data_IF_265417508395
#
_entry.id   IF_265417508395
#
_cell.length_a   1.000
_cell.length_b   1.000
_cell.length_c   1.000
_cell.angle_alpha   90.00
_cell.angle_beta   90.00
_cell.angle_gamma   90.00
#
_symmetry.space_group_name_H-M   'P 1'
#
loop_
_entity.id
_entity.type
_entity.pdbx_description
1 polymer ?
#
# COMPACT_ATOMS: atom_id res chain seq x y z
N UNK A 1 -10.50 14.83 11.31
CA UNK A 1 -9.42 13.79 11.19
C UNK A 1 -10.43 12.50 11.07
N UNK A 2 -10.70 11.96 12.51
CA UNK A 2 -11.03 10.53 12.24
C UNK A 2 -11.79 9.93 10.60
N UNK A 3 -12.85 10.57 10.10
CA UNK A 3 -13.40 10.10 8.85
C UNK A 3 -12.33 9.78 7.76
N UNK A 4 -11.02 10.50 7.54
CA UNK A 4 -10.23 10.14 6.61
C UNK A 4 -9.24 9.38 6.99
N UNK A 5 -8.50 8.90 8.41
CA UNK A 5 -7.85 7.45 8.77
C UNK A 5 -8.69 6.70 9.09
N UNK A 6 -10.04 6.38 9.19
CA UNK A 6 -10.89 5.43 9.71
C UNK A 6 -11.77 5.49 8.32
N UNK A 7 -13.00 6.18 8.48
CA UNK A 7 -14.20 5.26 7.44
C UNK A 7 -13.28 5.62 6.23
N UNK A 8 -12.98 6.31 5.05
CA UNK A 8 -12.88 6.75 3.45
C UNK A 8 -11.92 6.06 3.28
N UNK A 9 -10.71 5.70 4.09
CA UNK A 9 -9.16 4.84 3.95
C UNK A 9 -9.80 3.77 3.78
N UNK A 10 -10.67 2.79 5.08
CA UNK A 10 -10.49 1.75 5.18
C UNK A 10 -11.94 1.18 3.94
N UNK A 11 -12.46 1.75 3.19
CA UNK A 11 -13.64 2.10 2.21
C UNK A 11 -13.21 1.64 0.55
N UNK A 12 -12.07 2.62 0.37
CA UNK A 12 -11.17 2.15 -0.87
C UNK A 12 -10.46 1.42 -0.91
N UNK A 13 -9.39 1.15 0.59
CA UNK A 13 -8.89 -0.11 0.97
C UNK A 13 -9.40 -1.57 0.66
N UNK A 14 -10.98 -1.57 1.20
CA UNK A 14 -11.44 -2.70 0.89
C UNK A 14 -11.97 -3.36 -0.29
N UNK A 15 -12.83 -2.07 -0.93
CA UNK A 15 -12.96 -1.95 -2.40
C UNK A 15 -11.62 -2.31 -3.20
N UNK A 16 -10.40 -2.16 -3.52
CA UNK A 16 -9.76 -2.05 -3.96
C UNK A 16 -8.65 -3.09 -3.64
N UNK A 17 -8.89 -3.68 -2.32
CA UNK A 17 -8.30 -4.68 -1.92
C UNK A 17 -8.78 -6.35 -2.63
N UNK A 18 -9.83 -6.36 -3.32
CA UNK A 18 -10.61 -7.30 -3.95
C UNK A 18 -9.77 -7.62 -5.08
N UNK A 19 -9.83 -6.39 -6.23
CA UNK A 19 -9.23 -6.78 -7.78
C UNK A 19 -7.66 -6.56 -7.60
N UNK A 20 -7.28 -6.14 -6.43
CA UNK A 20 -5.73 -6.13 -6.23
C UNK A 20 -4.97 -7.65 -5.80
N UNK A 21 -5.81 -7.82 -4.73
CA UNK A 21 -5.81 -9.15 -4.37
C UNK A 21 -5.43 -10.39 -5.86
N UNK A 22 -6.50 -10.46 -6.41
CA UNK A 22 -6.54 -11.46 -7.58
C UNK A 22 -5.59 -10.81 -8.65
N UNK A 23 -5.33 -9.46 -8.90
CA UNK A 23 -4.27 -9.61 -9.66
C UNK A 23 -2.96 -9.81 -9.31
N UNK A 24 -2.21 -9.91 -8.16
CA UNK A 24 -1.62 -10.53 -7.02
C UNK A 24 -1.22 -12.47 -7.95
N UNK A 25 -1.95 -12.51 -7.93
CA UNK A 25 -2.22 -14.09 -8.27
C UNK A 25 -2.20 -14.30 -9.54
N UNK A 26 -2.42 -13.28 -10.66
CA UNK A 26 -2.11 -13.75 -12.15
C UNK A 26 -0.70 -12.75 -12.11
N UNK A 27 -0.36 -11.60 -11.66
CA UNK A 27 0.86 -11.16 -12.32
C UNK A 27 2.04 -11.17 -11.01
N UNK A 28 3.18 -10.63 -11.43
CA UNK A 28 4.02 -10.60 -10.90
C UNK A 28 3.97 -9.39 -9.94
N UNK A 29 4.14 -10.52 -8.28
CA UNK A 29 4.06 -9.97 -6.61
C UNK A 29 4.93 -9.21 -6.40
N UNK A 30 6.30 -9.25 -6.75
CA UNK A 30 7.48 -8.55 -6.90
C UNK A 30 6.82 -6.83 -7.15
N UNK A 31 6.61 -7.32 -8.54
CA UNK A 31 6.39 -5.41 -8.76
C UNK A 31 4.94 -4.91 -8.51
N UNK A 32 4.02 -5.60 -8.86
CA UNK A 32 2.80 -5.36 -7.54
C UNK A 32 3.16 -4.41 -5.74
N UNK A 33 3.91 -4.93 -5.61
CA UNK A 33 4.27 -4.68 -4.08
C UNK A 33 5.09 -3.26 -4.54
N UNK A 34 6.13 -3.43 -5.23
CA UNK A 34 7.28 -2.20 -5.35
C UNK A 34 6.14 -1.14 -6.61
N UNK A 35 5.19 -1.24 -6.97
CA UNK A 35 4.52 -0.42 -7.51
C UNK A 35 3.24 0.54 -6.33
N UNK A 36 2.79 -0.29 -5.96
CA UNK A 36 1.49 -0.37 -4.81
C UNK A 36 2.37 0.67 -4.05
N UNK A 37 3.69 -0.04 -3.26
CA UNK A 37 4.23 0.90 -2.54
C UNK A 37 4.79 2.40 -2.56
N UNK A 38 5.43 2.55 -4.55
CA UNK A 38 5.82 3.77 -4.45
C UNK A 38 4.50 4.89 -4.73
N UNK A 39 3.08 4.27 -5.11
CA UNK A 39 2.19 4.78 -5.52
C UNK A 39 1.91 5.55 -3.43
N UNK A 40 1.80 4.87 -2.79
CA UNK A 40 1.03 5.40 -1.62
C UNK A 40 2.19 6.32 -0.93
N UNK A 41 3.17 5.49 -1.15
CA UNK A 41 4.72 6.51 -0.28
C UNK A 41 4.21 7.81 -1.19
N UNK A 42 4.20 7.79 -2.34
CA UNK A 42 4.49 8.99 -3.43
C UNK A 42 2.84 10.26 -2.79
N UNK A 43 1.91 9.39 -2.50
CA UNK A 43 0.79 9.93 -2.13
C UNK A 43 0.96 10.60 -0.57
N UNK A 44 1.44 9.59 0.54
CA UNK A 44 1.87 10.40 1.74
C UNK A 44 2.80 12.09 1.20
N UNK A 45 3.88 11.57 0.88
CA UNK A 45 4.62 12.90 0.38
C UNK A 45 3.66 14.03 -0.08
N UNK A 46 2.87 13.71 -0.78
CA UNK A 46 2.17 14.69 -1.72
C UNK A 46 1.27 14.92 -0.57
N UNK A 47 0.56 14.43 0.51
CA UNK A 47 -0.01 15.42 1.96
C UNK A 47 0.40 15.94 2.62
N UNK A 48 1.89 16.32 2.34
CA UNK A 48 2.84 17.12 3.14
C UNK A 48 2.36 18.76 2.07
N UNK A 49 2.05 18.76 0.80
CA UNK A 49 1.54 19.65 0.15
C UNK A 49 0.61 20.07 0.21
N UNK A 50 -0.42 19.24 0.92
CA UNK A 50 -2.32 19.79 0.87
C UNK A 50 -2.46 21.03 1.77
N UNK A 51 -3.20 22.07 0.84
CA UNK A 51 -3.33 22.89 1.42
C UNK A 51 -5.11 23.10 1.60
N UNK A 52 -5.85 21.85 1.32
CA UNK A 52 -7.64 22.06 1.48
C UNK A 52 -7.60 20.79 2.07
N UNK A 53 -8.77 20.29 2.96
CA UNK A 53 -9.41 19.18 3.10
C UNK A 53 -9.78 18.08 2.27
N UNK A 54 -10.01 18.44 1.06
CA UNK A 54 -10.44 17.92 -0.42
C UNK A 54 -9.35 17.53 -1.00
N UNK A 55 -8.15 17.95 -0.91
CA UNK A 55 -6.89 17.69 -1.46
C UNK A 55 -6.48 16.50 -0.61
N UNK A 56 -6.25 16.83 0.75
CA UNK A 56 -5.72 15.59 1.75
C UNK A 56 -6.25 14.75 1.82
N UNK A 57 -7.61 14.74 1.69
CA UNK A 57 -8.58 13.79 1.19
C UNK A 57 -8.28 12.41 -0.10
N UNK A 58 -7.94 13.32 -0.86
CA UNK A 58 -7.68 12.79 -2.61
C UNK A 58 -6.33 11.78 -2.35
N UNK A 59 -5.31 12.29 -1.54
CA UNK A 59 -3.63 11.73 -1.10
C UNK A 59 -4.24 10.46 -0.82
N UNK A 60 -5.45 10.86 0.72
CA UNK A 60 -5.75 9.38 1.64
C UNK A 60 -6.15 8.16 0.96
N UNK A 61 -7.23 8.55 0.20
CA UNK A 61 -7.49 7.63 -1.00
C UNK A 61 -6.40 6.91 -1.47
N UNK A 62 -5.73 7.94 -2.78
CA UNK A 62 -4.77 7.35 -2.89
C UNK A 62 -3.56 6.71 -2.17
N UNK A 63 -3.52 6.67 -1.11
CA UNK A 63 -2.42 5.74 -0.08
C UNK A 63 -3.61 4.12 0.24
N UNK A 64 -4.71 4.63 0.29
CA UNK A 64 -5.78 3.48 0.64
C UNK A 64 -5.69 2.54 -0.50
N UNK A 65 -6.18 2.70 -1.74
CA UNK A 65 -5.67 2.42 -2.86
C UNK A 65 -4.15 1.60 -3.31
N UNK A 66 -3.39 2.41 -3.08
CA UNK A 66 -1.82 1.75 -3.17
C UNK A 66 -1.57 0.62 -1.96
N UNK A 67 -1.80 0.88 -0.29
CA UNK A 67 -1.69 -0.63 0.44
C UNK A 67 -2.42 -1.30 0.37
N UNK A 68 -3.87 -1.40 -0.89
CA UNK A 68 -4.41 -2.92 -0.30
C UNK A 68 -3.67 -3.60 -1.40
N UNK A 69 -2.53 -3.38 -2.49
CA UNK A 69 -2.03 -4.38 -2.89
C UNK A 69 -1.01 -5.28 -2.54
N UNK A 70 -0.62 -4.31 -1.49
CA UNK A 70 0.65 -5.45 -0.38
C UNK A 70 0.16 -6.47 0.06
N UNK A 71 -0.48 -6.40 1.20
CA UNK A 71 -0.64 -7.40 1.96
C UNK A 71 -0.93 -8.56 1.17
N UNK A 72 -1.95 -9.21 -0.01
CA UNK A 72 -2.20 -10.32 -0.66
C UNK A 72 -1.07 -10.78 -1.64
N UNK A 73 -0.18 -9.38 -2.22
CA UNK A 73 0.85 -10.33 -2.81
C UNK A 73 1.93 -10.32 -1.92
N UNK A 74 2.23 -10.07 -0.64
CA UNK A 74 3.32 -10.34 0.32
C UNK A 74 3.29 -11.38 0.98
N UNK A 75 2.03 -11.78 1.43
CA UNK A 75 1.50 -13.23 2.07
C UNK A 75 1.82 -14.41 0.86
N UNK A 76 1.32 -14.34 -0.28
CA UNK A 76 1.28 -14.97 -1.37
C UNK A 76 2.80 -15.51 -1.75
N UNK A 77 4.07 -14.22 -1.85
CA UNK A 77 5.31 -14.57 -1.84
C UNK A 77 5.99 -15.20 -0.66
N UNK A 78 5.62 -14.92 0.79
CA UNK A 78 6.36 -15.39 1.46
C UNK A 78 5.74 -17.03 1.29
N UNK A 79 4.55 -17.22 1.76
CA UNK A 79 4.53 -18.97 1.07
C UNK A 79 5.06 -19.85 0.70
N UNK A 80 5.70 -19.16 -0.76
CA UNK A 80 6.55 -19.34 -1.91
C UNK A 80 8.17 -19.59 -1.18
N UNK A 81 8.74 -18.54 -0.65
CA UNK A 81 9.46 -18.17 0.01
C UNK A 81 10.18 -19.40 1.26
N UNK A 82 9.09 -20.21 2.00
CA UNK A 82 9.47 -20.36 2.67
C UNK A 82 8.30 -21.69 3.15
N UNK A 83 9.52 -22.82 3.77
CA UNK A 83 8.04 -24.08 3.84
C UNK A 83 7.39 -23.75 4.61
N UNK A 84 6.08 -24.91 4.41
CA UNK A 84 4.86 -24.93 5.29
C UNK A 84 4.74 -24.49 6.74
N UNK A 85 5.93 -25.45 7.30
CA UNK A 85 6.09 -25.69 8.69
C UNK A 85 6.54 -24.01 9.55
N UNK A 86 6.87 -23.38 8.24
CA UNK A 86 7.64 -21.76 8.97
C UNK A 86 6.55 -20.83 8.93
N UNK A 87 5.82 -21.01 7.16
CA UNK A 87 4.76 -19.99 7.10
C UNK A 87 3.69 -19.26 7.95
N UNK A 88 3.32 -20.05 9.33
CA UNK A 88 2.65 -19.16 10.53
C UNK A 88 3.86 -18.02 11.16
N UNK A 89 4.97 -18.52 11.41
CA UNK A 89 5.65 -17.73 12.21
C UNK A 89 6.31 -16.13 11.61
N UNK A 90 6.81 -17.13 9.84
CA UNK A 90 7.11 -16.13 8.69
C UNK A 90 5.58 -14.54 8.89
N UNK A 91 4.16 -15.34 8.44
CA UNK A 91 3.32 -14.10 8.75
C UNK A 91 3.49 -13.29 9.69
N UNK A 92 3.53 -14.30 10.92
CA UNK A 92 3.50 -13.35 12.18
C UNK A 92 4.50 -12.59 12.55
N UNK A 93 5.69 -12.72 11.92
CA UNK A 93 6.38 -11.67 11.64
C UNK A 93 6.13 -10.36 10.97
N UNK A 94 5.89 -10.75 10.04
CA UNK A 94 5.33 -9.67 8.70
C UNK A 94 4.43 -9.17 8.77
N UNK A 95 3.29 -9.96 10.04
CA UNK A 95 2.24 -8.92 10.73
C UNK A 95 2.30 -8.10 11.75
N UNK A 96 3.35 -8.94 12.61
CA UNK A 96 4.08 -7.62 13.66
C UNK A 96 4.54 -6.34 13.14
N UNK A 97 5.10 -6.51 11.88
CA UNK A 97 5.23 -4.59 11.58
C UNK A 97 4.47 -3.75 11.20
N UNK A 98 3.11 -4.26 10.95
CA UNK A 98 1.77 -3.20 10.70
C UNK A 98 1.66 -2.86 12.13
N UNK A 99 1.82 -3.14 13.47
CA UNK A 99 1.69 -2.77 14.73
C UNK A 99 3.36 -1.66 14.70
N UNK A 100 4.43 -2.49 14.91
CA UNK A 100 5.79 -1.93 15.28
C UNK A 100 5.93 -0.42 14.33
N UNK A 101 5.51 -0.83 12.70
CA UNK A 101 5.36 0.15 11.94
C UNK A 101 4.58 1.60 12.32
N UNK A 102 3.42 0.91 13.00
CA UNK A 102 2.30 2.34 13.02
C UNK A 102 3.05 3.00 14.24
N UNK A 103 3.44 2.19 15.52
CA UNK A 103 4.01 2.75 16.75
C UNK A 103 5.23 4.28 16.26
N UNK A 104 6.48 3.11 15.40
CA UNK A 104 6.85 3.85 15.27
C UNK A 104 6.74 5.17 14.40
N UNK A 105 6.18 4.64 13.60
CA UNK A 105 5.34 6.12 12.61
C UNK A 105 4.77 7.16 13.30
N UNK A 106 3.92 6.77 14.63
CA UNK A 106 3.36 7.63 15.21
C UNK A 106 4.11 8.26 15.99
N UNK A 107 5.33 7.88 16.36
CA UNK A 107 6.42 8.36 17.58
C UNK A 107 7.05 9.34 16.58
N UNK A 108 7.79 9.33 15.20
CA UNK A 108 8.59 9.68 14.40
C UNK A 108 7.81 10.98 13.60
N UNK A 109 6.36 10.57 13.25
CA UNK A 109 5.67 11.65 12.83
C UNK A 109 5.67 12.65 13.95
N UNK A 110 5.07 12.36 15.09
CA UNK A 110 4.81 13.60 16.61
C UNK A 110 6.80 13.98 16.54
N UNK A 111 7.34 13.64 16.38
CA UNK A 111 8.67 14.05 16.99
C UNK A 111 9.44 15.33 15.68
N UNK A 112 9.15 14.73 14.16
CA UNK A 112 9.39 15.82 13.51
C UNK A 112 8.70 16.75 13.48
N UNK A 113 7.31 16.49 13.95
CA UNK A 113 5.87 17.92 13.83
C UNK A 113 6.42 18.51 15.12
N UNK A 114 7.07 18.31 16.39
CA UNK A 114 7.03 19.23 17.46
C UNK A 114 8.79 19.37 17.05
N UNK A 115 9.84 18.75 16.30
CA UNK A 115 11.19 19.76 16.04
C UNK A 115 10.93 20.64 15.34
N UNK A 116 9.92 20.47 14.30
CA UNK A 116 9.81 21.48 12.75
C UNK A 116 8.76 23.17 13.80
N UNK A 117 8.21 22.56 14.19
CA UNK A 117 7.41 23.66 14.92
C UNK A 117 7.99 24.45 16.02
N UNK A 118 9.21 23.41 16.59
CA UNK A 118 9.93 24.38 17.35
C UNK A 118 10.99 25.14 16.83
N UNK A 119 11.62 24.72 15.75
CA UNK A 119 12.64 25.16 14.50
C UNK A 119 11.90 26.28 14.20
N UNK A 120 11.24 25.85 13.66
CA UNK A 120 10.20 27.60 12.52
C UNK A 120 8.91 27.70 12.94
N UNK A 121 8.49 28.95 14.04
CA UNK A 121 7.75 28.87 15.05
C UNK A 121 6.30 29.62 13.73
N UNK A 122 7.02 30.21 13.08
CA UNK A 122 6.32 31.17 11.68
C UNK A 122 6.52 29.98 10.48
N UNK A 123 5.55 29.95 10.08
CA UNK A 123 5.78 28.99 8.64
C UNK A 123 6.24 29.74 7.60
N UNK A 124 6.45 31.31 8.06
CA UNK A 124 6.79 32.28 6.75
C UNK A 124 8.27 32.33 6.45
N UNK A 125 8.74 31.92 7.80
CA UNK A 125 10.42 31.62 7.89
C UNK A 125 10.54 30.06 7.65
N UNK A 126 9.47 28.92 7.70
CA UNK A 126 9.72 27.68 7.30
C UNK A 126 10.11 27.30 6.07
N UNK A 127 11.32 26.38 5.59
CA UNK A 127 11.46 26.25 4.26
C UNK A 127 10.19 25.44 3.45
N UNK A 128 10.09 25.76 2.33
CA UNK A 128 8.66 26.17 1.29
C UNK A 128 7.03 26.11 1.88
N UNK A 129 7.53 27.35 3.38
CA UNK A 129 6.28 27.59 3.97
C UNK A 129 5.41 26.43 4.38
N UNK A 130 5.76 25.41 4.94
CA UNK A 130 5.78 24.00 5.56
C UNK A 130 5.87 24.19 6.84
N UNK A 131 3.97 23.64 7.51
CA UNK A 131 3.94 23.46 8.41
C UNK A 131 4.27 22.31 9.01
N UNK A 132 4.53 22.00 10.45
CA UNK A 132 5.20 20.66 11.08
C UNK A 132 4.60 19.38 10.57
N UNK A 133 3.33 19.26 10.19
CA UNK A 133 2.67 17.70 9.95
C UNK A 133 2.39 17.63 8.40
N UNK A 134 3.13 18.77 8.06
CA UNK A 134 3.35 18.66 6.26
C UNK A 134 5.08 18.02 5.94
N UNK A 135 5.71 18.77 7.23
CA UNK A 135 6.95 18.05 7.17
C UNK A 135 7.35 16.60 7.27
N UNK A 136 6.29 16.01 8.45
CA UNK A 136 6.52 14.69 8.98
C UNK A 136 5.89 13.97 7.40
N UNK A 137 4.68 14.37 6.76
CA UNK A 137 4.41 13.99 5.41
C UNK A 137 5.19 13.66 5.05
N UNK A 138 6.08 14.08 4.48
CA UNK A 138 7.73 14.04 3.17
C UNK A 138 8.18 13.54 3.81
N UNK A 139 8.85 14.01 5.51
CA UNK A 139 9.83 12.58 5.64
C UNK A 139 9.22 11.33 5.84
N UNK A 140 8.41 10.85 6.47
CA UNK A 140 7.60 9.69 5.92
C UNK A 140 7.77 8.74 4.47
N UNK A 141 7.04 10.01 3.88
CA UNK A 141 6.78 9.36 2.43
C UNK A 141 8.36 8.84 1.67
N UNK A 142 9.01 10.12 1.68
CA UNK A 142 10.48 9.78 0.85
C UNK A 142 10.96 8.27 1.49
N UNK A 143 11.32 8.15 2.36
CA UNK A 143 11.99 6.39 2.69
C UNK A 143 11.16 5.86 1.99
N UNK A 144 10.28 5.74 2.16
CA UNK A 144 8.96 4.65 1.42
C UNK A 144 9.32 4.58 -0.07
N UNK A 145 9.38 5.71 -0.55
CA UNK A 145 10.12 5.26 -2.29
C UNK A 145 11.02 4.80 -1.92
N UNK A 146 12.19 5.28 -1.93
CA UNK A 146 13.63 4.57 -1.46
C UNK A 146 13.07 3.00 -1.58
N UNK A 147 12.19 2.60 -0.17
CA UNK A 147 11.81 1.25 -0.12
C UNK A 147 11.05 0.11 -1.37
N UNK A 148 10.60 1.24 -2.43
CA UNK A 148 9.69 0.19 -3.50
C UNK A 148 10.68 0.46 -3.98
N UNK A 149 12.16 1.23 -4.56
CA UNK A 149 12.85 0.59 -5.61
C UNK A 149 13.67 -0.54 -4.71
N UNK A 150 14.30 -0.68 -3.80
CA UNK A 150 14.72 -1.70 -2.96
C UNK A 150 14.12 -3.46 -3.16
N UNK A 151 12.47 -2.83 -3.40
CA UNK A 151 11.44 -4.06 -3.44
C UNK A 151 11.56 -4.77 -4.10
N UNK A 152 11.72 -3.63 -5.47
CA UNK A 152 12.06 -4.34 -6.63
C UNK A 152 13.24 -5.31 -7.37
N UNK A 153 13.99 -5.12 -6.24
CA UNK A 153 15.54 -5.90 -6.60
C UNK A 153 14.88 -6.70 -5.96
N UNK A 154 14.01 -7.41 -4.91
CA UNK A 154 14.04 -8.53 -4.81
C UNK A 154 13.99 -9.62 -5.96
N UNK A 155 13.93 -10.97 -5.35
CA UNK A 155 13.75 -12.01 -6.46
C UNK A 155 12.06 -12.76 -6.01
N UNK A 156 11.43 -13.03 -7.59
CA UNK A 156 10.29 -13.23 -7.37
C UNK A 156 10.20 -14.67 -7.09
N UNK A 157 9.55 -15.43 -6.24
CA UNK A 157 9.81 -17.34 -6.10
C UNK A 157 8.59 -17.43 -6.86
N UNK A 158 9.35 -18.70 -7.62
CA UNK A 158 8.38 -19.49 -8.63
C UNK A 158 6.69 -20.14 -7.62
N UNK A 159 6.01 -19.71 -8.21
CA UNK A 159 5.07 -19.76 -8.01
C UNK A 159 4.25 -21.06 -7.44
N UNK A 160 4.11 -21.80 -6.02
CA UNK A 160 3.46 -23.05 -6.08
C UNK A 160 4.46 -23.88 -5.50
N UNK A 161 5.98 -23.75 -5.62
CA UNK A 161 6.84 -24.32 -5.53
C UNK A 161 6.78 -24.95 -4.40
N UNK A 162 6.86 -24.58 -3.26
CA UNK A 162 6.41 -24.85 -1.86
C UNK A 162 5.29 -26.01 -1.56
N UNK A 163 4.24 -26.60 -2.76
CA UNK A 163 3.13 -27.39 -2.75
C UNK A 163 3.16 -28.12 -3.76
N UNK A 164 4.59 -27.82 -4.23
CA UNK A 164 4.63 -28.69 -5.70
C UNK A 164 4.02 -28.86 -7.09
N UNK A 165 3.29 -27.55 -6.62
CA UNK A 165 2.20 -27.07 -7.95
C UNK A 165 2.78 -26.05 -8.62
N UNK A 166 3.58 -26.03 -9.48
CA UNK A 166 3.82 -24.98 -10.40
C UNK A 166 3.31 -24.28 -11.04
N UNK A 167 2.92 -23.16 -10.67
CA UNK A 167 1.61 -22.20 -11.36
C UNK A 167 2.49 -21.17 -12.51
N UNK A 168 1.79 -21.08 -13.65
CA UNK A 168 2.93 -19.95 -14.53
C UNK A 168 1.54 -18.82 -14.27
N UNK A 169 2.68 -17.71 -14.50
CA UNK A 169 1.60 -16.13 -14.77
C UNK A 169 0.83 -16.05 -15.95
N UNK A 170 0.02 -15.68 -16.29
CA UNK A 170 -1.26 -15.43 -16.85
C UNK A 170 -0.68 -14.48 -18.23
N UNK A 171 -0.80 -15.14 -19.06
CA UNK A 171 -0.45 -14.15 -20.53
C UNK A 171 -0.90 -12.57 -20.21
N UNK A 172 -2.12 -12.83 -19.90
CA UNK A 172 -3.40 -11.10 -19.56
C UNK A 172 -3.81 -11.14 -18.43
N UNK A 173 -3.19 -10.73 -17.19
CA UNK A 173 -3.42 -10.27 -16.13
C UNK A 173 -4.13 -9.28 -16.28
N UNK A 174 -4.11 -8.35 -17.20
CA UNK A 174 -5.13 -7.27 -16.78
C UNK A 174 -6.68 -7.59 -17.58
N UNK A 175 -6.63 -8.52 -18.65
CA UNK A 175 -7.57 -8.74 -19.12
C UNK A 175 -8.66 -9.82 -18.09
N UNK A 176 -7.95 -10.91 -17.64
CA UNK A 176 -8.36 -11.37 -15.87
C UNK A 176 -9.16 -10.48 -15.30
N UNK A 177 -7.93 -9.84 -14.44
CA UNK A 177 -8.30 -9.14 -13.54
C UNK A 177 -9.87 -8.32 -14.64
N UNK A 178 -10.06 -7.61 -15.41
CA UNK A 178 -11.16 -6.84 -15.37
C UNK A 178 -12.41 -7.74 -15.76
N UNK A 179 -12.25 -8.64 -16.68
CA UNK A 179 -13.12 -9.94 -16.66
C UNK A 179 -13.66 -10.38 -15.05
N UNK A 180 -12.92 -10.72 -14.19
CA UNK A 180 -13.22 -11.23 -12.94
C UNK A 180 -13.64 -10.52 -11.75
N UNK A 181 -13.19 -8.90 -11.82
CA UNK A 181 -13.69 -8.06 -10.86
C UNK A 181 -14.92 -7.50 -11.31
N UNK A 182 -15.08 -7.72 -12.55
CA UNK A 182 -16.91 -7.27 -13.00
C UNK A 182 -17.31 -8.52 -12.87
N UNK A 183 -17.51 -9.74 -12.61
CA UNK A 183 -18.19 -10.92 -12.25
C UNK A 183 -18.23 -10.40 -10.85
N UNK A 184 -17.16 -9.88 -9.73
CA UNK A 184 -17.23 -9.87 -8.68
C UNK A 184 -18.51 -8.94 -8.12
N UNK A 185 -18.66 -8.06 -8.69
CA UNK A 185 -20.00 -7.10 -8.89
C UNK A 185 -21.64 -7.81 -9.47
N UNK A 186 -22.14 -7.82 -8.19
CA UNK A 186 -23.63 -8.89 -8.22
C UNK A 186 -24.58 -7.91 -9.48
N UNK A 187 -24.42 -6.71 -9.59
CA UNK A 187 -24.97 -5.77 -10.83
C UNK A 187 -24.66 -6.08 -12.06
N UNK A 188 -23.73 -6.47 -12.37
CA UNK A 188 -22.79 -7.13 -13.43
C UNK A 188 -23.42 -8.40 -14.30
N UNK A 189 -23.60 -9.40 -12.80
CA UNK A 189 -23.99 -10.29 -13.10
C UNK A 189 -25.06 -10.36 -13.57
N UNK A 190 -26.18 -9.65 -13.34
CA UNK A 190 -27.88 -9.89 -13.39
C UNK A 190 -27.85 -8.71 -14.98
N UNK A 191 -27.18 -8.29 -15.14
CA UNK A 191 -27.25 -7.54 -16.54
C UNK A 191 -26.46 -8.58 -17.69
N UNK A 192 -25.63 -9.48 -17.48
CA UNK A 192 -25.13 -10.45 -18.53
C UNK A 192 -23.83 -9.63 -18.72
N UNK A 193 -23.39 -8.65 -18.24
CA UNK A 193 -21.80 -7.72 -18.85
C UNK A 193 -20.42 -8.62 -18.54
N UNK A 194 -21.10 -9.94 -17.29
CA UNK A 194 -19.84 -10.51 -16.79
C UNK A 194 -20.05 -11.80 -17.56
N UNK A 195 -19.79 -12.05 -18.63
CA UNK A 195 -20.32 -13.09 -19.24
C UNK A 195 -18.60 -13.04 -19.98
#
# INVERSE_FOLDING_TARGET
>A
MGLLYGTVFAVFYSVFGIPLARFADVWVRRSLISIGLMFWSAMTAMSGFARSFSMLAIFRVGVGIGEASASPAAYSMLADYYPQRLRATVIAIYSSGVYIGGGIGLFLGGFIMETWNSTFPDPVVAPLGLKGWQAAFLAVGIPGILMAIWVRTLKEPVRGVSEGIVTQQHPNPVGVLLTESAAMIPILNLVGLAR
#
